data_IF_186601420287
#
_entry.id   IF_186601420287
#
_cell.length_a   1.000
_cell.length_b   1.000
_cell.length_c   1.000
_cell.angle_alpha   90.00
_cell.angle_beta   90.00
_cell.angle_gamma   90.00
#
_symmetry.space_group_name_H-M   'P 1'
#
loop_
_entity.id
_entity.type
_entity.pdbx_description
1 polymer ?
#
# COMPACT_ATOMS: atom_id res chain seq x y z
N UNK A 1 39.84 -16.66 -6.34
CA UNK A 1 39.79 -15.53 -5.44
C UNK A 1 38.22 -14.29 -7.02
N UNK A 2 38.66 -14.14 -7.82
CA UNK A 2 37.71 -13.88 -9.52
C UNK A 2 36.45 -14.02 -9.18
N UNK A 3 36.50 -15.58 -8.58
CA UNK A 3 34.96 -15.58 -9.06
C UNK A 3 33.89 -15.41 -7.80
N UNK A 4 34.59 -15.35 -6.47
CA UNK A 4 34.07 -14.57 -5.34
C UNK A 4 33.71 -13.43 -5.42
N UNK A 5 34.51 -12.44 -5.57
CA UNK A 5 34.56 -11.30 -6.28
C UNK A 5 33.30 -10.55 -6.96
N UNK A 6 33.43 -11.54 -8.65
CA UNK A 6 32.14 -11.33 -8.99
C UNK A 6 30.55 -11.71 -8.84
N UNK A 7 30.83 -12.78 -7.71
CA UNK A 7 29.86 -13.31 -6.72
C UNK A 7 29.05 -11.68 -6.11
N UNK A 8 30.10 -11.91 -5.44
CA UNK A 8 29.72 -10.20 -4.44
C UNK A 8 29.16 -9.50 -5.31
N UNK A 9 29.24 -8.90 -6.21
CA UNK A 9 29.33 -7.74 -7.24
C UNK A 9 27.81 -8.43 -7.77
N UNK A 10 27.25 -9.52 -8.14
CA UNK A 10 26.35 -9.99 -8.62
C UNK A 10 25.48 -9.57 -7.39
N UNK A 11 25.52 -10.17 -6.90
CA UNK A 11 24.54 -10.61 -5.08
C UNK A 11 24.35 -8.32 -5.04
N UNK A 12 25.24 -7.62 -5.11
CA UNK A 12 25.40 -6.45 -4.66
C UNK A 12 23.94 -5.68 -5.29
N UNK A 13 24.48 -5.99 -6.72
CA UNK A 13 23.10 -5.58 -8.11
C UNK A 13 22.31 -6.21 -7.83
N UNK A 14 21.91 -7.09 -7.90
CA UNK A 14 20.78 -7.82 -7.12
C UNK A 14 19.68 -7.03 -6.09
N UNK A 15 20.39 -7.00 -5.06
CA UNK A 15 20.17 -6.14 -3.43
C UNK A 15 19.51 -4.66 -3.98
N UNK A 16 20.56 -4.22 -4.68
CA UNK A 16 20.26 -2.46 -5.07
C UNK A 16 19.06 -2.91 -6.14
N UNK A 17 19.09 -3.78 -6.65
CA UNK A 17 17.77 -3.71 -7.78
C UNK A 17 16.56 -4.04 -7.04
N UNK A 18 16.51 -4.40 -6.48
CA UNK A 18 14.95 -5.08 -5.27
C UNK A 18 14.81 -3.75 -4.68
N UNK A 19 15.77 -3.61 -4.06
CA UNK A 19 15.55 -2.10 -3.34
C UNK A 19 14.66 -0.85 -4.09
N UNK A 20 15.41 -0.17 -5.47
CA UNK A 20 15.20 0.30 -6.25
C UNK A 20 13.64 0.27 -7.06
N UNK A 21 14.06 -1.07 -7.12
CA UNK A 21 12.13 -1.73 -7.89
C UNK A 21 11.06 -1.72 -7.30
N UNK A 22 10.99 -1.53 -5.55
CA UNK A 22 10.57 -1.44 -4.52
C UNK A 22 9.84 -0.40 -3.73
N UNK A 23 8.80 -0.44 -3.43
CA UNK A 23 7.97 1.29 -3.02
C UNK A 23 8.58 1.44 -1.30
N UNK A 24 9.85 0.53 -0.97
CA UNK A 24 10.59 0.65 0.26
C UNK A 24 10.56 2.59 0.08
N UNK A 25 11.45 2.75 -0.39
CA UNK A 25 11.82 4.19 0.00
C UNK A 25 10.49 5.05 0.18
N UNK A 26 9.33 5.21 -0.97
CA UNK A 26 7.96 6.11 -0.52
C UNK A 26 7.77 5.81 0.44
N UNK A 27 7.63 4.54 1.03
CA UNK A 27 6.79 4.05 2.04
C UNK A 27 7.54 4.83 3.83
N UNK A 28 8.58 4.92 2.92
CA UNK A 28 9.68 4.70 4.57
C UNK A 28 9.43 6.45 4.01
N UNK A 29 9.96 7.12 3.32
CA UNK A 29 9.21 8.35 3.10
C UNK A 29 7.90 9.21 4.16
N UNK A 30 7.08 8.83 3.24
CA UNK A 30 5.26 8.88 3.88
C UNK A 30 5.12 8.69 5.36
N UNK A 31 6.15 7.44 6.25
CA UNK A 31 6.04 7.39 6.88
C UNK A 31 7.01 8.35 7.80
N UNK A 32 7.99 8.83 7.72
CA UNK A 32 8.63 9.89 8.16
C UNK A 32 8.14 11.02 8.27
N UNK A 33 7.57 11.44 7.55
CA UNK A 33 7.47 13.16 7.28
C UNK A 33 5.65 13.27 7.54
N UNK A 34 4.71 12.32 7.35
CA UNK A 34 3.31 12.27 7.66
C UNK A 34 2.85 11.36 8.60
N UNK A 35 2.29 11.88 9.86
CA UNK A 35 2.31 10.95 10.79
C UNK A 35 0.97 10.05 10.69
N UNK A 36 0.35 10.50 9.66
CA UNK A 36 -1.22 9.75 9.27
C UNK A 36 -0.75 9.15 8.20
N UNK A 37 0.44 8.54 7.72
CA UNK A 37 0.74 7.79 6.72
C UNK A 37 1.05 5.99 7.85
N UNK A 38 0.18 5.73 7.31
CA UNK A 38 0.04 3.78 8.11
C UNK A 38 0.44 3.10 7.29
N UNK A 39 1.13 2.97 7.47
CA UNK A 39 1.74 0.59 6.50
C UNK A 39 0.78 -0.19 7.07
N UNK A 40 -0.43 -0.68 6.48
CA UNK A 40 -1.56 -2.20 7.04
C UNK A 40 -0.55 -3.05 7.73
N UNK A 41 -1.51 -3.31 8.54
CA UNK A 41 -0.62 -4.53 9.22
C UNK A 41 -0.62 -5.51 9.16
N UNK A 42 -1.14 -5.87 7.82
CA UNK A 42 -1.02 -7.00 7.02
C UNK A 42 0.15 -7.21 6.14
N UNK A 43 0.67 -6.02 5.74
CA UNK A 43 2.04 -5.70 4.64
C UNK A 43 2.83 -4.96 5.42
N UNK A 44 3.79 -4.45 4.67
CA UNK A 44 4.99 -4.01 5.29
C UNK A 44 5.74 -2.80 4.45
N UNK A 45 6.54 -2.14 4.36
CA UNK A 45 7.16 -0.97 4.03
C UNK A 45 7.65 -1.45 2.97
N UNK A 46 8.38 -2.87 2.73
CA UNK A 46 9.14 -3.13 1.41
C UNK A 46 8.03 -3.44 0.13
N UNK A 47 6.58 -4.06 0.15
CA UNK A 47 6.01 -4.08 -0.47
C UNK A 47 4.30 -3.59 -0.80
N UNK A 48 4.32 -2.64 0.58
CA UNK A 48 2.95 -2.01 0.36
C UNK A 48 3.10 -0.83 -1.07
N UNK A 49 2.10 -0.82 -1.51
CA UNK A 49 1.83 0.41 -3.26
C UNK A 49 0.54 1.31 -2.70
N UNK A 50 1.12 2.16 -2.25
CA UNK A 50 0.13 3.20 -2.31
C UNK A 50 -0.08 3.91 -3.79
N UNK A 51 -1.50 3.61 -4.29
CA UNK A 51 -1.82 3.64 -5.42
C UNK A 51 -2.56 4.90 -5.72
N UNK A 52 -3.18 5.56 -4.90
CA UNK A 52 -3.97 6.59 -4.96
C UNK A 52 -3.72 7.24 -3.14
N UNK A 53 -3.08 8.74 -3.68
CA UNK A 53 -2.16 9.47 -2.23
C UNK A 53 -3.90 10.42 -2.18
N UNK A 54 -4.18 10.92 -1.28
CA UNK A 54 -4.99 12.00 -0.82
C UNK A 54 -4.20 13.24 -1.55
N UNK A 55 -5.19 14.38 -2.16
CA UNK A 55 -5.12 15.45 -2.46
C UNK A 55 -4.62 16.72 -1.19
N UNK A 56 -3.84 17.39 -1.01
CA UNK A 56 -3.40 18.69 -0.24
C UNK A 56 -2.24 18.52 0.32
N UNK A 57 -2.50 19.39 1.85
CA UNK A 57 -1.30 18.87 3.11
C UNK A 57 -1.19 17.76 3.26
N UNK A 58 -1.71 16.60 2.86
CA UNK A 58 -1.10 15.48 3.78
C UNK A 58 -0.40 14.40 2.69
N UNK A 59 0.43 13.56 2.88
CA UNK A 59 1.33 12.38 2.03
C UNK A 59 0.65 11.44 2.32
N UNK A 60 -0.79 11.21 2.79
CA UNK A 60 -1.13 9.90 3.57
C UNK A 60 -1.97 9.14 1.92
N UNK A 61 -2.10 8.18 2.30
CA UNK A 61 -2.36 7.24 0.92
C UNK A 61 -4.42 7.29 1.44
N UNK A 62 -5.01 6.92 0.11
CA UNK A 62 -6.42 6.56 0.42
C UNK A 62 -6.31 4.83 -0.25
N UNK A 63 -6.29 4.87 -1.10
CA UNK A 63 -6.40 3.67 -1.73
C UNK A 63 -4.30 2.82 -1.91
N UNK A 64 -4.46 1.75 -1.71
CA UNK A 64 -2.86 1.01 -1.60
C UNK A 64 -2.66 -0.50 -1.63
N UNK A 65 -2.23 -1.57 -2.56
CA UNK A 65 -2.54 -2.74 -2.38
C UNK A 65 -0.41 -3.09 -2.00
N UNK A 66 -1.07 -4.79 -2.35
CA UNK A 66 0.19 -5.10 -2.26
C UNK A 66 0.26 -6.71 -2.56
N UNK A 67 0.94 -7.73 -3.18
CA UNK A 67 0.61 -9.45 -3.31
C UNK A 67 -0.21 -10.02 -3.36
N UNK A 68 -1.15 -9.77 -1.96
CA UNK A 68 -1.84 -10.47 -1.61
C UNK A 68 -3.38 -9.82 -1.51
N UNK A 69 -3.02 -8.46 -1.21
CA UNK A 69 -4.37 -7.51 -0.81
C UNK A 69 -4.50 -6.03 -1.40
N UNK A 70 -5.84 -5.55 -1.67
CA UNK A 70 -6.21 -4.46 -1.42
C UNK A 70 -6.67 -3.86 0.09
N UNK A 71 -6.43 -2.45 0.05
CA UNK A 71 -6.15 -1.36 1.29
C UNK A 71 -7.17 -0.24 0.93
N UNK A 72 -8.02 0.39 1.41
CA UNK A 72 -8.88 1.37 1.95
C UNK A 72 -8.69 1.96 2.71
N UNK A 73 -7.75 3.47 2.98
CA UNK A 73 -7.76 3.86 4.48
C UNK A 73 -9.07 4.52 4.57
N UNK A 74 -9.80 4.90 5.50
CA UNK A 74 -11.24 5.67 5.13
C UNK A 74 -10.77 6.64 6.11
N UNK A 75 -9.44 7.20 6.54
CA UNK A 75 -9.57 8.42 7.88
C UNK A 75 -8.12 8.28 8.22
N UNK A 76 -7.67 8.62 9.52
CA UNK A 76 -6.44 9.05 9.89
C UNK A 76 -6.06 8.85 11.35
N UNK A 77 -6.65 7.73 10.97
CA UNK A 77 -6.01 5.98 12.36
C UNK A 77 -5.44 4.70 11.02
N UNK A 78 -4.72 4.23 12.57
CA UNK A 78 -4.33 2.96 11.45
C UNK A 78 -6.09 1.35 11.33
N UNK A 79 -6.60 2.10 11.97
CA UNK A 79 -7.97 1.05 12.35
C UNK A 79 -8.57 1.00 11.26
N UNK A 80 -8.71 2.33 10.41
CA UNK A 80 -9.83 2.92 9.43
C UNK A 80 -8.91 2.28 8.12
N UNK A 81 -7.83 1.37 8.74
CA UNK A 81 -7.42 0.70 6.99
C UNK A 81 -8.43 -0.52 7.10
N UNK A 82 -9.26 -0.51 6.12
CA UNK A 82 -9.98 -1.81 5.15
C UNK A 82 -8.94 -2.18 4.56
N UNK A 83 -9.34 -3.61 4.79
CA UNK A 83 -8.56 -4.96 4.19
C UNK A 83 -9.54 -5.51 3.19
N UNK A 84 -8.79 -5.70 2.16
CA UNK A 84 -10.19 -6.96 0.89
C UNK A 84 -8.97 -7.89 0.29
N UNK A 85 -9.22 -8.88 0.63
CA UNK A 85 -8.28 -10.18 -0.60
C UNK A 85 -8.54 -9.64 -1.67
N UNK A 86 -7.71 -10.34 -2.85
CA UNK A 86 -7.32 -10.80 -4.02
C UNK A 86 -7.88 -11.68 -4.54
N UNK A 87 -7.99 -12.64 -3.46
CA UNK A 87 -9.25 -14.15 -3.91
C UNK A 87 -10.08 -13.53 -3.74
N UNK A 88 -10.44 -13.08 -2.76
CA UNK A 88 -12.18 -12.30 -2.68
C UNK A 88 -12.39 -11.39 -3.65
N UNK A 89 -11.57 -10.81 -4.31
CA UNK A 89 -11.62 -9.30 -5.71
C UNK A 89 -12.06 -10.72 -7.01
N UNK A 90 -11.66 -11.79 -6.78
CA UNK A 90 -11.83 -12.59 -8.18
C UNK A 90 -13.47 -13.43 -8.39
N UNK A 91 -13.77 -12.92 -6.80
CA UNK A 91 -15.33 -13.44 -6.85
C UNK A 91 -16.31 -12.63 -6.82
N UNK A 92 -15.88 -10.96 -6.63
CA UNK A 92 -16.61 -10.09 -6.66
C UNK A 92 -17.16 -9.80 -7.85
N UNK A 93 -18.33 -9.46 -8.76
CA UNK A 93 -18.65 -8.56 -9.28
C UNK A 93 -18.68 -7.45 -10.08
N UNK A 94 -17.79 -6.96 -10.84
CA UNK A 94 -17.79 -5.40 -10.96
C UNK A 94 -16.64 -4.79 -10.02
N UNK A 95 -15.72 -5.35 -9.34
CA UNK A 95 -14.48 -5.15 -8.45
C UNK A 95 -13.50 -4.25 -9.14
N UNK A 96 -13.39 -3.11 -8.30
CA UNK A 96 -12.77 -1.94 -8.59
C UNK A 96 -11.57 -1.48 -7.60
N UNK A 97 -10.70 -2.02 -7.61
CA UNK A 97 -9.24 -1.53 -6.42
C UNK A 97 -9.35 0.02 -6.03
N UNK A 98 -9.58 0.83 -7.09
CA UNK A 98 -9.89 2.48 -6.20
C UNK A 98 -10.97 2.47 -6.10
N UNK A 99 -12.21 1.83 -5.94
CA UNK A 99 -13.25 2.12 -5.23
C UNK A 99 -14.34 1.00 -4.80
N UNK A 100 -14.06 1.60 -3.19
CA UNK A 100 -14.41 0.73 -2.05
C UNK A 100 -15.77 0.02 -2.19
N UNK A 101 -16.74 1.08 -2.92
CA UNK A 101 -18.08 1.11 -3.10
C UNK A 101 -18.36 -0.83 -3.79
N UNK A 102 -17.66 -0.94 -4.43
CA UNK A 102 -17.31 -1.98 -5.05
C UNK A 102 -17.03 -2.61 -4.56
N UNK A 103 -16.58 -2.97 -3.62
CA UNK A 103 -15.61 -4.01 -2.28
C UNK A 103 -17.10 -4.93 -1.84
N UNK A 104 -16.92 -6.21 -2.12
CA UNK A 104 -18.14 -7.23 -1.68
C UNK A 104 -17.74 -7.30 -0.46
N UNK A 105 -18.88 -7.32 0.14
CA UNK A 105 -19.15 -7.48 1.63
C UNK A 105 -18.46 -6.36 3.39
N UNK A 106 -18.04 -5.35 2.15
CA UNK A 106 -17.28 -4.58 2.58
C UNK A 106 -18.34 -3.92 3.58
N UNK A 107 -18.54 -3.60 5.37
CA UNK A 107 -19.38 -2.70 5.67
C UNK A 107 -18.53 -1.13 5.82
N UNK A 108 -18.74 -0.38 5.26
CA UNK A 108 -18.56 0.66 5.30
C UNK A 108 -18.29 1.57 6.32
N UNK A 109 -17.08 1.76 6.94
CA UNK A 109 -17.66 2.31 8.22
C UNK A 109 -17.66 3.79 8.08
N UNK A 110 -19.09 4.56 8.17
CA UNK A 110 -19.41 5.72 7.89
C UNK A 110 -18.71 6.84 7.59
N UNK A 111 -19.00 6.98 6.06
CA UNK A 111 -18.80 8.44 4.98
C UNK A 111 -19.59 9.53 5.59
N UNK A 112 -19.71 9.72 6.67
CA UNK A 112 -20.42 10.82 7.16
C UNK A 112 -19.78 11.79 5.85
N UNK A 113 -20.97 12.10 4.79
CA UNK A 113 -20.60 12.91 3.67
C UNK A 113 -20.77 14.31 4.65
N UNK A 114 -19.68 15.32 4.59
CA UNK A 114 -19.41 16.44 5.36
C UNK A 114 -20.32 17.29 4.55
N UNK A 115 -21.96 17.49 4.68
CA UNK A 115 -22.18 18.79 3.95
C UNK A 115 -21.94 20.20 4.03
N UNK A 116 -21.66 20.40 2.69
CA UNK A 116 -21.14 21.70 1.89
C UNK A 116 -21.41 23.00 2.82
#
# INVERSE_FOLDING_TARGET
MKYKKSAVTILLIIFLFVLFSSSFFGNIWGALIDPNYYIPKQSSVFIFNATVMQNGSSDAWIYGEDYNNYYYNTGLTKEEIILFTKEEAKKCPNFNALNSKTWCGVQQAGISESPK
#
